data_IF_024669343825
#
_entry.id   IF_024669343825
#
_cell.length_a   1.000
_cell.length_b   1.000
_cell.length_c   1.000
_cell.angle_alpha   90.00
_cell.angle_beta   90.00
_cell.angle_gamma   90.00
#
_symmetry.space_group_name_H-M   'P 1'
#
loop_
_entity.id
_entity.type
_entity.pdbx_description
1 polymer ?
#
# COMPACT_ATOMS: atom_id res chain seq x y z
N UNK A 1 -40.03 23.04 -5.61
CA UNK A 1 -39.72 22.22 -5.71
C UNK A 1 -38.52 21.05 -4.69
N UNK A 2 -38.32 22.14 -4.16
CA UNK A 2 -37.47 21.21 -2.52
C UNK A 2 -38.51 20.70 -1.45
N UNK A 3 -39.99 20.87 -1.64
CA UNK A 3 -41.00 20.03 -0.74
C UNK A 3 -40.94 18.38 -1.44
N UNK A 4 -41.23 18.88 -2.87
CA UNK A 4 -41.21 17.17 -3.68
C UNK A 4 -40.17 16.25 -3.67
N UNK A 5 -38.89 17.11 -3.41
CA UNK A 5 -37.70 15.80 -2.97
C UNK A 5 -37.80 15.93 -1.42
N UNK A 6 -38.07 16.06 -0.58
CA UNK A 6 -38.24 15.90 0.70
C UNK A 6 -39.45 15.29 0.68
N UNK A 7 -40.51 15.60 0.18
CA UNK A 7 -41.65 14.32 -0.15
C UNK A 7 -41.28 12.81 -1.01
N UNK A 8 -40.77 13.16 -2.01
CA UNK A 8 -39.81 11.88 -2.49
C UNK A 8 -39.13 10.81 -1.61
N UNK A 9 -37.62 11.65 -0.99
CA UNK A 9 -37.13 10.83 -0.28
C UNK A 9 -38.32 10.01 0.84
N UNK A 10 -39.08 11.01 1.36
CA UNK A 10 -39.85 9.89 2.90
C UNK A 10 -40.46 8.57 1.35
N UNK A 11 -41.07 8.99 0.66
CA UNK A 11 -41.94 7.78 -0.08
C UNK A 11 -40.75 6.74 -0.56
N UNK A 12 -39.65 6.80 -1.47
CA UNK A 12 -38.62 6.12 -1.97
C UNK A 12 -38.00 5.39 -0.46
N UNK A 13 -37.65 6.27 0.28
CA UNK A 13 -36.98 5.21 2.42
C UNK A 13 -38.63 4.34 2.59
N UNK A 14 -39.85 4.41 2.53
CA UNK A 14 -40.95 3.51 2.79
C UNK A 14 -40.84 2.90 1.71
N UNK A 15 -40.55 2.71 0.50
CA UNK A 15 -41.22 1.69 -0.47
C UNK A 15 -39.94 0.92 -0.56
N UNK A 16 -38.73 1.51 -0.03
CA UNK A 16 -37.01 0.61 -0.25
C UNK A 16 -36.08 0.88 -1.67
N UNK A 17 -37.35 1.99 -2.34
CA UNK A 17 -36.82 2.55 -3.52
C UNK A 17 -35.69 3.14 -3.52
N UNK A 18 -34.48 3.09 -4.77
CA UNK A 18 -33.69 4.04 -4.62
C UNK A 18 -33.37 5.01 -5.38
N UNK A 19 -32.45 6.14 -6.11
CA UNK A 19 -32.62 6.75 -6.85
C UNK A 19 -31.51 6.04 -7.70
N UNK A 20 -31.83 6.77 -9.25
CA UNK A 20 -30.85 7.06 -10.17
C UNK A 20 -29.55 7.22 -9.77
N UNK A 21 -28.21 6.18 -9.82
CA UNK A 21 -26.94 6.39 -9.12
C UNK A 21 -26.65 7.87 -9.91
N UNK A 22 -26.86 8.39 -10.91
CA UNK A 22 -26.75 9.69 -11.37
C UNK A 22 -26.79 10.92 -10.69
N UNK A 23 -28.21 10.89 -10.05
CA UNK A 23 -28.69 11.58 -8.56
C UNK A 23 -27.51 11.42 -7.46
N UNK A 24 -27.36 10.79 -7.24
CA UNK A 24 -26.49 10.48 -6.06
C UNK A 24 -25.07 11.35 -5.56
N UNK A 25 -25.08 12.04 -6.50
CA UNK A 25 -24.28 13.16 -5.90
C UNK A 25 -25.09 14.52 -5.80
N UNK A 26 -25.97 14.89 -6.51
CA UNK A 26 -26.76 16.25 -5.98
C UNK A 26 -27.76 16.14 -4.89
N UNK A 27 -28.08 14.82 -4.79
CA UNK A 27 -28.72 14.60 -3.91
C UNK A 27 -27.90 14.89 -2.20
N UNK A 28 -26.53 14.26 -2.49
CA UNK A 28 -25.27 14.93 -1.47
C UNK A 28 -25.53 15.97 -1.06
N UNK A 29 -25.08 17.11 -2.68
CA UNK A 29 -24.99 18.58 -2.65
C UNK A 29 -26.16 18.92 -2.23
N UNK A 30 -27.51 18.75 -2.14
CA UNK A 30 -28.92 18.87 -1.71
C UNK A 30 -28.92 18.81 0.21
N UNK A 31 -27.74 17.81 0.48
CA UNK A 31 -27.83 17.80 1.89
C UNK A 31 -26.84 18.31 2.95
N UNK A 32 -25.94 18.56 1.85
CA UNK A 32 -24.47 19.30 2.31
C UNK A 32 -24.50 20.19 3.88
N UNK A 33 -25.00 21.55 3.21
CA UNK A 33 -25.67 22.67 3.90
C UNK A 33 -26.67 22.46 4.90
N UNK A 34 -27.01 21.24 5.40
CA UNK A 34 -28.63 21.01 5.84
C UNK A 34 -28.56 19.60 6.70
N UNK A 35 -27.81 19.69 7.86
CA UNK A 35 -27.67 18.55 9.06
C UNK A 35 -29.34 17.75 9.08
N UNK A 36 -30.25 18.34 9.10
CA UNK A 36 -31.96 17.71 8.82
C UNK A 36 -32.13 16.84 7.88
N UNK A 37 -31.08 16.78 6.65
CA UNK A 37 -31.31 16.20 5.64
C UNK A 37 -30.24 15.09 5.49
N UNK A 38 -29.37 14.86 5.93
CA UNK A 38 -28.69 13.95 5.97
C UNK A 38 -29.67 12.35 6.17
N UNK A 39 -30.02 12.54 7.36
CA UNK A 39 -30.26 11.18 7.65
C UNK A 39 -31.41 10.58 6.30
N UNK A 40 -32.57 11.19 5.58
CA UNK A 40 -33.18 10.84 4.61
C UNK A 40 -32.38 10.89 2.96
N UNK A 41 -31.39 11.54 3.15
CA UNK A 41 -30.59 11.32 1.90
C UNK A 41 -29.74 10.39 1.96
N UNK A 42 -28.85 9.95 3.02
CA UNK A 42 -28.17 8.86 3.35
C UNK A 42 -29.06 7.72 3.31
N UNK A 43 -30.15 7.08 3.57
CA UNK A 43 -31.13 6.05 3.45
C UNK A 43 -31.91 6.10 2.17
N UNK A 44 -31.91 7.42 1.16
CA UNK A 44 -32.47 7.19 -0.01
C UNK A 44 -30.96 6.27 -1.24
N UNK A 45 -30.38 6.77 -0.67
CA UNK A 45 -28.99 7.02 -2.05
C UNK A 45 -28.51 5.54 -1.21
N UNK A 46 -28.10 5.01 -0.24
CA UNK A 46 -27.70 4.23 0.20
C UNK A 46 -26.16 3.97 0.29
N UNK A 47 -25.54 2.89 0.02
CA UNK A 47 -24.30 2.61 0.04
C UNK A 47 -23.33 3.45 -1.18
N UNK A 48 -24.13 3.74 -2.27
CA UNK A 48 -23.56 4.73 -2.78
C UNK A 48 -22.54 6.03 -2.38
N UNK A 49 -23.84 6.54 -1.17
CA UNK A 49 -23.25 7.82 -0.67
C UNK A 49 -22.28 7.64 0.09
N UNK A 50 -21.84 6.49 0.86
CA UNK A 50 -20.87 5.77 1.84
C UNK A 50 -19.49 6.19 0.87
N UNK A 51 -19.32 5.23 -0.13
CA UNK A 51 -18.57 4.98 -1.20
C UNK A 51 -17.96 6.31 -1.92
N UNK A 52 -19.31 7.51 -1.95
CA UNK A 52 -18.90 8.78 -2.65
C UNK A 52 -18.29 9.45 -1.66
N UNK A 53 -18.40 9.28 -0.74
CA UNK A 53 -18.20 10.44 0.96
C UNK A 53 -16.53 10.10 0.90
N UNK A 54 -16.27 8.90 0.80
CA UNK A 54 -15.16 8.13 1.35
C UNK A 54 -13.71 9.15 0.16
N UNK A 55 -14.85 8.98 -1.22
CA UNK A 55 -13.67 9.79 -2.31
C UNK A 55 -13.91 11.21 -2.39
N UNK A 56 -14.27 11.76 -2.06
CA UNK A 56 -14.86 13.68 -1.71
C UNK A 56 -15.09 14.01 -0.84
N UNK A 57 -14.26 14.98 -0.17
CA UNK A 57 -14.28 15.34 1.38
C UNK A 57 -15.34 16.56 1.66
N UNK A 58 -15.71 16.96 0.92
CA UNK A 58 -17.24 17.92 0.77
C UNK A 58 -18.38 17.07 1.21
N UNK A 59 -18.60 15.27 1.02
CA UNK A 59 -19.38 14.73 1.80
C UNK A 59 -19.29 14.16 2.84
N UNK A 60 -17.61 14.53 3.91
CA UNK A 60 -17.46 14.08 4.29
C UNK A 60 -18.83 13.22 5.63
N UNK A 61 -19.77 14.26 6.03
CA UNK A 61 -21.04 14.46 6.87
C UNK A 61 -21.90 13.11 6.66
N UNK A 62 -21.54 12.06 5.25
CA UNK A 62 -22.43 11.12 5.03
C UNK A 62 -21.44 9.71 5.87
N UNK A 63 -20.15 10.36 6.22
CA UNK A 63 -19.49 9.44 6.26
C UNK A 63 -19.54 8.86 8.24
N UNK A 64 -19.50 7.54 8.72
CA UNK A 64 -20.16 7.12 10.01
C UNK A 64 -19.09 7.78 10.65
N UNK A 65 -19.38 8.48 11.75
CA UNK A 65 -18.89 9.47 12.97
C UNK A 65 -17.95 8.63 14.06
N UNK A 66 -18.74 7.20 14.76
CA UNK A 66 -18.95 6.70 15.69
C UNK A 66 -18.25 5.08 16.04
N UNK A 67 -17.40 5.21 16.43
CA UNK A 67 -16.39 3.94 16.61
C UNK A 67 -17.33 2.55 16.62
N UNK A 68 -18.57 2.85 17.64
CA UNK A 68 -20.19 1.66 17.39
C UNK A 68 -19.93 1.15 16.28
N UNK A 69 -19.42 1.87 14.83
CA UNK A 69 -20.00 1.31 13.59
C UNK A 69 -18.42 0.52 13.07
N UNK A 70 -17.69 0.72 13.75
CA UNK A 70 -16.55 -0.51 13.70
C UNK A 70 -16.82 -1.72 14.32
N UNK A 71 -17.40 -1.76 15.00
CA UNK A 71 -18.42 -3.32 15.93
C UNK A 71 -19.24 -3.96 14.94
N UNK A 72 -19.81 -3.15 14.65
CA UNK A 72 -21.33 -3.89 14.11
C UNK A 72 -21.55 -3.48 12.99
N UNK A 73 -20.59 -2.33 11.85
CA UNK A 73 -20.87 -1.72 10.86
C UNK A 73 -20.82 -3.01 9.95
N UNK A 74 -21.03 -2.91 8.55
CA UNK A 74 -20.66 -3.75 7.41
C UNK A 74 -18.89 -3.03 6.60
N UNK A 75 -18.60 -4.01 5.94
CA UNK A 75 -17.18 -3.92 5.43
C UNK A 75 -17.00 -2.41 4.72
N UNK A 76 -17.76 -1.94 4.09
CA UNK A 76 -18.30 -0.28 3.25
C UNK A 76 -18.49 0.74 4.50
N UNK A 77 -18.81 0.53 5.81
CA UNK A 77 -18.77 1.02 6.43
C UNK A 77 -17.45 1.44 7.39
N UNK A 78 -17.12 0.12 7.67
CA UNK A 78 -15.93 0.14 8.21
C UNK A 78 -14.99 0.83 7.56
N UNK A 79 -14.73 0.88 6.19
CA UNK A 79 -13.65 1.21 5.46
C UNK A 79 -14.05 3.09 5.32
N UNK A 80 -15.51 3.14 5.22
CA UNK A 80 -15.73 4.70 5.26
C UNK A 80 -15.07 5.29 6.71
N UNK A 81 -15.31 4.54 8.20
CA UNK A 81 -14.93 5.53 9.04
C UNK A 81 -12.88 4.79 9.24
N UNK A 82 -12.69 3.89 8.71
CA UNK A 82 -11.01 4.40 8.76
C UNK A 82 -10.19 5.29 7.98
N UNK A 83 -11.07 6.14 6.77
CA UNK A 83 -10.68 6.83 6.02
C UNK A 83 -10.58 8.17 6.74
N UNK A 84 -12.20 8.49 7.10
CA UNK A 84 -12.24 9.56 8.16
C UNK A 84 -11.20 9.76 9.47
N UNK A 85 -10.99 8.48 10.04
CA UNK A 85 -10.53 8.35 11.37
C UNK A 85 -8.61 8.73 10.84
N UNK A 86 -8.19 8.22 9.65
CA UNK A 86 -7.05 8.42 8.62
C UNK A 86 -6.68 10.18 8.71
N UNK A 87 -8.00 10.71 8.14
CA UNK A 87 -7.52 12.23 7.88
C UNK A 87 -7.75 12.95 9.33
N UNK A 88 -8.62 12.74 10.52
CA UNK A 88 -8.73 13.20 11.74
C UNK A 88 -7.80 12.76 12.96
N UNK A 89 -7.49 11.67 13.09
CA UNK A 89 -6.25 11.06 14.01
C UNK A 89 -5.95 9.78 13.49
N UNK A 90 -5.00 9.84 12.83
CA UNK A 90 -4.26 8.45 12.03
C UNK A 90 -3.76 7.28 13.48
N UNK A 91 -3.62 7.47 14.24
CA UNK A 91 -3.14 7.00 15.41
C UNK A 91 -4.74 5.90 15.67
N UNK A 92 -5.80 6.86 16.15
CA UNK A 92 -6.76 6.30 16.39
C UNK A 92 -7.45 5.22 15.67
N UNK A 93 -6.71 5.29 14.02
CA UNK A 93 -7.49 4.94 13.03
C UNK A 93 -6.73 3.46 13.23
N UNK A 94 -5.06 3.44 13.20
CA UNK A 94 -4.20 1.89 13.33
C UNK A 94 -4.98 1.15 14.74
N UNK A 95 -5.35 1.89 15.56
CA UNK A 95 -5.40 1.24 16.68
C UNK A 95 -6.84 0.74 16.66
N UNK A 96 -7.64 1.24 15.61
CA UNK A 96 -9.32 0.17 15.73
C UNK A 96 -8.81 -0.78 14.51
N UNK A 97 -7.61 -0.66 13.40
CA UNK A 97 -7.77 -1.59 12.82
C UNK A 97 -6.63 -2.85 13.34
N UNK A 98 -5.89 -2.50 14.41
CA UNK A 98 -4.84 -3.36 14.91
C UNK A 98 -5.89 -3.90 16.09
N UNK A 99 -6.72 -3.93 16.35
CA UNK A 99 -7.28 -4.25 17.08
C UNK A 99 -8.29 -5.61 16.76
N UNK A 100 -8.88 -5.82 15.80
CA UNK A 100 -9.31 -7.01 15.04
C UNK A 100 -8.84 -7.36 13.77
N UNK A 101 -7.27 -6.66 13.85
CA UNK A 101 -6.27 -7.64 12.45
C UNK A 101 -6.47 -9.10 12.54
N UNK A 102 -6.19 -9.65 13.25
CA UNK A 102 -6.26 -11.05 13.72
C UNK A 102 -7.77 -11.93 12.97
N UNK A 103 -8.68 -11.21 13.17
CA UNK A 103 -10.25 -11.45 13.22
C UNK A 103 -10.64 -11.44 11.74
N UNK A 104 -10.22 -10.29 10.95
CA UNK A 104 -10.50 -9.69 9.41
C UNK A 104 -10.44 -11.23 8.40
N UNK A 105 -10.97 -11.15 7.87
CA UNK A 105 -10.41 -12.16 6.74
C UNK A 105 -9.30 -11.45 5.16
N UNK A 106 -8.82 -11.95 4.93
CA UNK A 106 -8.13 -11.70 4.39
C UNK A 106 -7.93 -10.45 3.12
N UNK A 107 -9.53 -10.47 2.14
CA UNK A 107 -9.67 -9.51 1.24
C UNK A 107 -9.79 -8.06 2.38
N UNK A 108 -10.85 -7.93 3.54
CA UNK A 108 -10.90 -6.75 4.34
C UNK A 108 -9.37 -6.40 5.11
N UNK A 109 -8.87 -7.46 5.59
CA UNK A 109 -7.03 -6.88 5.81
C UNK A 109 -6.07 -6.25 4.68
N UNK A 110 -6.30 -6.47 3.50
CA UNK A 110 -6.08 -6.14 2.40
C UNK A 110 -6.79 -4.82 2.24
N UNK A 111 -7.96 -4.58 2.21
CA UNK A 111 -8.35 -3.18 1.88
C UNK A 111 -8.19 -2.34 3.23
N UNK A 112 -8.60 -2.79 4.12
CA UNK A 112 -8.49 -1.65 6.06
C UNK A 112 -6.67 -1.21 5.43
N UNK A 113 -6.04 -2.36 5.49
CA UNK A 113 -4.32 -2.01 5.47
C UNK A 113 -3.94 -1.04 4.34
N UNK A 114 -4.65 -0.92 3.01
CA UNK A 114 -4.73 0.54 1.65
C UNK A 114 -4.87 1.49 2.22
N UNK A 115 -5.64 1.48 3.38
CA UNK A 115 -6.34 3.15 4.19
C UNK A 115 -5.32 3.78 4.89
N UNK A 116 -3.83 3.11 5.26
CA UNK A 116 -3.35 3.51 5.90
C UNK A 116 -2.22 4.03 4.93
N UNK A 117 -2.36 4.72 3.55
CA UNK A 117 -1.75 5.10 2.67
C UNK A 117 -1.96 6.78 3.24
N UNK A 118 -3.44 6.99 3.83
CA UNK A 118 -4.04 8.45 3.82
C UNK A 118 -3.30 8.52 4.99
N UNK A 119 -2.76 9.43 5.54
CA UNK A 119 -2.12 9.93 6.64
C UNK A 119 -0.75 9.06 7.12
N UNK A 120 0.04 8.16 6.58
CA UNK A 120 1.04 7.36 6.59
C UNK A 120 1.91 7.96 7.51
N UNK A 121 2.49 7.46 8.76
CA UNK A 121 3.66 7.90 9.61
C UNK A 121 4.37 6.54 9.86
N UNK A 122 5.68 6.49 10.09
CA UNK A 122 6.33 5.90 11.35
C UNK A 122 5.90 5.18 12.15
N UNK A 123 5.34 5.62 12.60
CA UNK A 123 3.78 4.76 13.65
C UNK A 123 2.73 3.37 13.43
N UNK A 124 2.82 3.29 11.97
CA UNK A 124 2.24 2.34 11.53
C UNK A 124 3.26 1.11 10.68
N UNK A 125 4.51 1.74 11.26
CA UNK A 125 5.22 0.59 10.55
C UNK A 125 4.78 -0.71 11.35
N UNK A 126 4.50 -0.74 12.80
CA UNK A 126 4.79 -2.13 13.79
C UNK A 126 3.75 -3.22 13.21
N UNK A 127 2.38 -2.61 12.74
CA UNK A 127 1.06 -3.41 11.92
C UNK A 127 1.70 -3.74 10.65
N UNK A 128 2.84 -2.85 9.93
CA UNK A 128 2.58 -2.97 8.24
C UNK A 128 3.85 -4.50 8.48
N UNK A 129 4.84 -4.24 8.95
CA UNK A 129 5.75 -5.57 9.74
C UNK A 129 5.01 -6.54 10.10
N UNK A 130 3.81 -6.97 10.84
CA UNK A 130 3.02 -7.63 11.03
C UNK A 130 1.80 -8.25 9.74
N UNK A 131 1.93 -7.19 9.14
CA UNK A 131 1.23 -7.89 7.75
C UNK A 131 2.11 -8.29 6.83
N UNK A 132 3.73 -7.94 6.62
CA UNK A 132 4.32 -9.11 5.79
C UNK A 132 4.44 -10.20 6.11
N UNK A 133 4.42 -10.53 7.55
CA UNK A 133 3.88 -11.72 7.97
C UNK A 133 2.82 -12.52 7.46
N UNK A 134 1.64 -12.10 6.53
CA UNK A 134 0.64 -12.15 6.29
C UNK A 134 0.53 -13.93 5.20
N UNK A 135 0.03 -14.55 5.68
CA UNK A 135 -0.40 -16.14 4.56
C UNK A 135 -0.50 -15.89 3.17
N UNK A 136 -1.86 -14.48 3.25
CA UNK A 136 -1.65 -14.15 1.89
C UNK A 136 -1.40 -12.94 0.82
N UNK A 137 -0.58 -13.04 -0.15
CA UNK A 137 0.48 -12.69 -0.99
C UNK A 137 -0.24 -10.70 -1.30
N UNK A 138 -1.76 -11.03 -1.80
CA UNK A 138 -1.78 -9.53 -1.79
C UNK A 138 -1.95 -8.80 -0.40
N UNK A 139 -2.15 -8.93 0.69
CA UNK A 139 -2.09 -8.44 1.86
C UNK A 139 -0.28 -8.33 2.19
N UNK A 140 0.49 -9.13 1.85
CA UNK A 140 1.82 -8.54 1.86
C UNK A 140 2.90 -7.66 0.89
N UNK A 141 1.88 -7.72 -0.35
CA UNK A 141 1.89 -6.75 -1.32
C UNK A 141 1.95 -5.55 -0.88
N UNK A 142 0.71 -5.18 -0.27
CA UNK A 142 -0.08 -3.55 -0.02
C UNK A 142 1.06 -3.36 1.81
N UNK A 143 1.35 -3.84 2.20
CA UNK A 143 2.24 -3.92 3.88
C UNK A 143 3.91 -3.50 2.79
N UNK A 144 4.31 -4.16 1.84
CA UNK A 144 5.69 -4.03 1.21
C UNK A 144 5.51 -2.45 0.41
N UNK A 145 3.99 -2.22 0.02
CA UNK A 145 4.65 -1.04 -1.06
C UNK A 145 4.54 0.35 0.12
N UNK A 146 3.77 -0.07 1.49
CA UNK A 146 3.16 1.20 2.39
C UNK A 146 4.99 1.23 2.60
N UNK A 147 5.33 0.26 3.58
CA UNK A 147 6.78 0.14 4.49
C UNK A 147 7.66 0.77 2.89
N UNK A 148 7.72 0.56 1.65
CA UNK A 148 8.87 1.16 0.73
C UNK A 148 8.64 2.85 0.99
N UNK A 149 7.15 3.36 1.54
CA UNK A 149 6.64 4.62 1.21
C UNK A 149 7.47 5.03 2.88
N UNK A 150 7.88 4.40 3.86
CA UNK A 150 8.62 4.98 4.64
C UNK A 150 10.13 4.98 5.11
N UNK A 151 10.82 5.76 4.39
CA UNK A 151 11.97 5.81 4.23
C UNK A 151 13.08 5.69 5.62
N UNK A 152 12.74 6.09 6.55
CA UNK A 152 13.10 5.71 8.14
C UNK A 152 12.90 4.51 8.48
N UNK A 153 12.16 3.83 8.30
CA UNK A 153 11.55 1.68 8.33
C UNK A 153 12.67 1.40 8.72
N UNK A 154 12.17 0.25 9.35
CA UNK A 154 13.39 -1.37 9.13
C UNK A 154 13.64 -1.75 7.74
N UNK A 155 12.44 -1.97 7.03
CA UNK A 155 12.15 -2.26 6.05
C UNK A 155 12.99 -1.55 4.62
N UNK A 156 12.76 -0.49 4.96
CA UNK A 156 13.76 0.24 4.05
C UNK A 156 15.03 0.16 4.30
N UNK A 157 15.61 0.18 5.56
CA UNK A 157 17.01 -0.59 5.71
C UNK A 157 17.41 -1.90 5.46
N UNK A 158 16.90 -2.53 5.68
CA UNK A 158 16.96 -3.74 5.07
C UNK A 158 16.92 -3.87 3.77
N UNK A 159 15.99 -2.95 3.05
CA UNK A 159 15.93 -3.16 1.29
C UNK A 159 17.51 -2.55 0.64
N UNK A 160 17.77 -1.23 1.07
CA UNK A 160 19.12 -0.44 0.86
C UNK A 160 20.12 -1.65 1.00
N UNK A 161 20.24 -2.22 2.42
CA UNK A 161 21.36 -3.04 2.44
C UNK A 161 21.45 -3.99 1.36
N UNK A 162 20.47 -4.79 1.10
CA UNK A 162 20.15 -5.99 0.16
C UNK A 162 20.87 -5.37 -1.01
N UNK A 163 20.40 -4.25 -1.17
CA UNK A 163 20.67 -3.46 -2.55
C UNK A 163 21.96 -3.08 -3.25
N UNK A 164 22.49 -2.40 -1.68
CA UNK A 164 23.77 -1.69 -1.87
C UNK A 164 24.71 -2.37 -2.41
N UNK A 165 25.20 -3.98 -2.23
CA UNK A 165 26.30 -4.53 -2.73
C UNK A 165 25.93 -4.45 -4.46
N UNK A 166 24.90 -4.20 -5.34
CA UNK A 166 24.68 -4.60 -6.58
C UNK A 166 24.62 -3.22 -7.50
N UNK A 167 24.94 -2.34 -7.08
CA UNK A 167 24.18 -0.79 -7.53
C UNK A 167 25.60 0.14 -7.53
N UNK A 168 25.84 0.81 -7.97
CA UNK A 168 26.97 1.72 -8.29
C UNK A 168 26.72 2.85 -9.24
N UNK A 169 27.17 4.33 -8.17
CA UNK A 169 26.90 5.26 -9.57
C UNK A 169 27.90 5.96 -9.87
N UNK A 170 27.96 5.72 -11.48
CA UNK A 170 29.01 6.31 -12.09
C UNK A 170 29.04 7.49 -13.01
N UNK A 171 29.60 8.67 -13.01
CA UNK A 171 29.07 9.41 -14.13
C UNK A 171 27.81 9.96 -14.23
N UNK A 172 27.24 9.78 -12.73
CA UNK A 172 25.76 10.23 -13.03
C UNK A 172 24.56 8.93 -13.12
N UNK A 173 25.55 7.84 -13.61
CA UNK A 173 24.49 6.93 -14.33
C UNK A 173 24.71 5.47 -12.81
N UNK A 174 23.17 5.25 -12.94
CA UNK A 174 23.19 3.85 -12.17
C UNK A 174 23.33 2.52 -12.62
N UNK A 175 24.71 1.91 -12.45
CA UNK A 175 25.15 0.81 -12.73
C UNK A 175 24.63 -0.50 -11.77
N UNK A 176 23.92 -1.42 -12.69
CA UNK A 176 23.61 -2.73 -11.97
C UNK A 176 24.14 -3.88 -11.81
N UNK A 177 24.89 -4.43 -11.29
CA UNK A 177 25.75 -5.63 -11.36
C UNK A 177 25.05 -6.94 -10.72
N UNK A 178 24.28 -7.68 -11.36
CA UNK A 178 23.83 -9.00 -11.07
C UNK A 178 24.38 -9.94 -10.96
N UNK A 179 24.59 -10.92 -9.62
CA UNK A 179 25.31 -11.98 -9.71
C UNK A 179 24.87 -12.95 -11.00
N UNK A 180 25.68 -13.27 -11.66
CA UNK A 180 26.14 -14.06 -12.61
C UNK A 180 25.07 -15.88 -12.57
N UNK A 181 24.46 -16.18 -11.37
CA UNK A 181 23.94 -16.93 -11.18
C UNK A 181 22.05 -17.13 -10.68
N UNK A 182 21.54 -15.51 -11.18
CA UNK A 182 20.35 -15.51 -10.75
C UNK A 182 19.00 -15.26 -11.91
N UNK A 183 18.83 -16.49 -12.39
CA UNK A 183 17.77 -16.52 -13.80
C UNK A 183 16.81 -15.47 -13.86
N UNK A 184 16.08 -15.96 -15.01
CA UNK A 184 15.13 -14.88 -15.46
C UNK A 184 13.36 -15.28 -14.89
N UNK A 185 12.86 -14.29 -14.54
CA UNK A 185 11.68 -14.24 -13.52
C UNK A 185 11.85 -13.59 -12.15
N UNK A 186 10.79 -14.21 -11.33
CA UNK A 186 10.12 -13.42 -10.40
C UNK A 186 11.19 -12.67 -9.20
N UNK A 187 12.66 -13.32 -9.52
CA UNK A 187 13.59 -12.45 -8.78
C UNK A 187 13.42 -11.12 -9.15
N UNK A 188 13.16 -10.63 -10.46
CA UNK A 188 13.43 -9.76 -11.13
C UNK A 188 12.57 -8.79 -10.66
N UNK A 189 11.39 -9.31 -9.80
CA UNK A 189 10.14 -8.52 -9.21
C UNK A 189 10.91 -7.78 -7.80
N UNK A 190 11.10 -9.01 -7.36
CA UNK A 190 11.75 -8.76 -5.87
C UNK A 190 12.66 -7.91 -5.85
N UNK A 191 14.31 -8.07 -6.68
CA UNK A 191 14.91 -6.56 -7.04
C UNK A 191 14.46 -5.49 -7.30
N UNK A 192 13.39 -5.29 -8.37
CA UNK A 192 12.75 -3.81 -8.67
C UNK A 192 11.98 -3.17 -7.27
N UNK A 193 11.40 -4.39 -6.35
CA UNK A 193 10.55 -3.73 -5.09
C UNK A 193 11.65 -3.69 -4.12
N UNK A 194 12.81 -3.81 -4.10
CA UNK A 194 13.76 -3.78 -3.19
C UNK A 194 14.66 -2.34 -3.38
N UNK A 195 14.71 -1.95 -5.07
CA UNK A 195 15.17 -0.74 -5.20
C UNK A 195 14.19 -0.21 -5.19
N UNK A 196 13.17 0.23 -5.38
CA UNK A 196 11.92 1.07 -5.06
C UNK A 196 12.01 1.10 -3.72
N UNK A 197 12.09 0.31 -2.83
CA UNK A 197 12.18 0.67 -1.22
C UNK A 197 13.25 0.84 -0.38
N UNK A 198 14.55 0.81 -0.91
CA UNK A 198 16.00 1.58 -0.80
C UNK A 198 15.75 3.53 -0.49
N UNK A 199 15.84 4.03 -0.05
CA UNK A 199 15.44 5.32 0.61
C UNK A 199 16.57 6.32 -0.46
N UNK A 200 16.40 7.24 -0.69
CA UNK A 200 16.89 7.90 -1.74
C UNK A 200 18.35 8.78 -1.46
N UNK A 201 18.28 8.57 -0.11
CA UNK A 201 19.64 9.06 0.23
C UNK A 201 20.89 7.61 0.33
N UNK A 202 20.25 6.36 -0.23
CA UNK A 202 21.09 4.98 -0.45
C UNK A 202 21.99 5.95 -1.27
N UNK A 203 21.74 6.86 -2.36
CA UNK A 203 21.77 6.97 -3.83
C UNK A 203 22.92 8.25 -4.38
N UNK A 204 23.75 8.57 -2.70
CA UNK A 204 24.91 9.60 -3.06
C UNK A 204 26.09 8.98 -3.81
N UNK A 205 26.08 10.37 -4.93
CA UNK A 205 27.48 9.66 -5.10
C UNK A 205 28.62 9.42 -3.95
N UNK A 206 29.58 8.71 -4.31
CA UNK A 206 30.68 8.27 -2.95
C UNK A 206 30.15 7.19 -2.32
N UNK A 207 31.20 6.01 -2.28
CA UNK A 207 31.82 5.35 -1.49
C UNK A 207 30.40 3.92 -1.19
N UNK A 208 30.68 2.56 -2.13
CA UNK A 208 30.97 1.49 -1.61
C UNK A 208 32.29 0.94 -2.23
N UNK A 209 32.68 0.00 -1.14
CA UNK A 209 34.22 -0.47 -0.73
C UNK A 209 34.28 -1.57 -2.05
N UNK A 210 35.06 -1.73 -2.56
CA UNK A 210 35.66 -2.78 -3.57
C UNK A 210 35.86 -3.81 -2.42
N UNK A 211 34.68 -4.73 -2.60
CA UNK A 211 35.40 -6.18 -1.97
C UNK A 211 36.51 -6.65 -3.37
N UNK A 212 37.61 -6.51 -2.95
CA UNK A 212 38.52 -6.72 -4.53
C UNK A 212 38.32 -8.50 -4.11
N UNK A 213 37.62 -9.46 -5.38
CA UNK A 213 38.27 -10.56 -5.32
C UNK A 213 39.62 -10.38 -6.44
N UNK A 214 40.85 -10.25 -5.36
CA UNK A 214 42.30 -10.24 -6.07
C UNK A 214 42.53 -12.03 -6.85
N UNK A 215 42.55 -12.22 -7.53
CA UNK A 215 43.27 -13.21 -7.80
C UNK A 215 42.52 -14.59 -8.27
N UNK A 216 42.95 -15.30 -9.80
CA UNK A 216 43.97 -15.10 -11.23
C UNK A 216 43.62 -15.60 -12.05
N UNK A 217 42.99 -14.82 -13.06
CA UNK A 217 43.19 -15.51 -14.28
C UNK A 217 44.82 -15.20 -14.40
N UNK A 218 45.19 -16.33 -14.89
CA UNK A 218 46.23 -16.32 -15.59
C UNK A 218 46.58 -17.32 -16.90
N UNK A 219 46.10 -16.52 -18.39
CA UNK A 219 46.24 -17.53 -19.52
C UNK A 219 47.38 -18.26 -19.71
N UNK A 220 47.05 -19.28 -20.85
CA UNK A 220 47.44 -19.50 -22.19
C UNK A 220 47.21 -20.89 -22.70
N UNK A 221 46.49 -20.76 -24.10
CA UNK A 221 46.76 -21.91 -25.14
C UNK A 221 48.57 -21.62 -25.80
N UNK A 222 48.96 -23.12 -25.76
CA UNK A 222 49.75 -23.10 -27.10
C UNK A 222 50.94 -24.24 -26.87
N UNK A 223 50.54 -25.23 -28.25
CA UNK A 223 50.72 -26.09 -28.88
C UNK A 223 52.48 -26.82 -28.86
N UNK A 224 53.00 -27.71 -29.18
CA UNK A 224 54.02 -28.46 -30.09
C UNK A 224 55.24 -28.93 -28.49
N UNK A 225 55.25 -30.25 -28.83
CA UNK A 225 56.33 -30.70 -29.15
C UNK A 225 57.49 -31.43 -28.68
N UNK A 226 57.28 -33.18 -28.83
CA UNK A 226 58.29 -33.79 -28.76
C UNK A 226 59.70 -34.68 -27.58
N UNK A 227 59.19 -35.77 -27.49
CA UNK A 227 60.02 -36.97 -26.92
C UNK A 227 61.14 -36.94 -26.22
N UNK A 228 60.50 -37.98 -25.51
CA UNK A 228 61.90 -39.15 -25.37
C UNK A 228 62.59 -39.57 -24.34
N UNK A 229 62.63 -41.00 -23.87
CA UNK A 229 63.06 -41.76 -23.05
C UNK A 229 62.91 -41.83 -21.40
N UNK A 230 63.39 -42.86 -20.93
CA UNK A 230 63.45 -44.40 -20.81
C UNK A 230 63.56 -45.24 -19.58
N UNK A 231 62.86 -46.16 -19.28
CA UNK A 231 63.49 -47.13 -17.94
C UNK A 231 63.04 -47.42 -16.69
N UNK A 232 62.31 -48.28 -16.07
CA UNK A 232 62.33 -49.67 -16.44
C UNK A 232 60.97 -50.40 -15.23
#
# INVERSE_FOLDING_TARGET
MRELVEEWLGLAGRAGVRPPPELAPALLDYAEARPERHTSVLEAVGPLALWLAAREPRWAYALPADDGVWKAGTPDERHALLVRRRREDPAAARELLASTWAEETWEDREAFLGELELGLTDADEPLLEAALDDRRKPVRDVAAELLARLPGSAFAARAAAAVRPLLRVEAGELVVTLPDAQGRGRRSERLTAMIAAAPLATWVEGETAVAASDGAAAAAAGDDGRAAAAGD
#
